data_IF_433634283725
#
_entry.id   IF_433634283725
#
_cell.length_a   1.000
_cell.length_b   1.000
_cell.length_c   1.000
_cell.angle_alpha   90.00
_cell.angle_beta   90.00
_cell.angle_gamma   90.00
#
_symmetry.space_group_name_H-M   'P 1'
#
loop_
_entity.id
_entity.type
_entity.pdbx_description
1 polymer ?
#
# COMPACT_ATOMS: atom_id res chain seq x y z
N UNK A 1 -11.82 -13.71 11.63
CA UNK A 1 -11.87 -11.97 11.67
C UNK A 1 -13.25 -12.01 13.23
N UNK A 2 -13.56 -12.79 13.85
CA UNK A 2 -14.23 -13.46 15.19
C UNK A 2 -12.67 -13.17 16.18
N UNK A 3 -11.49 -13.70 15.57
CA UNK A 3 -10.45 -13.84 16.86
C UNK A 3 -9.87 -12.70 17.11
N UNK A 4 -9.96 -12.02 15.77
CA UNK A 4 -9.08 -10.19 15.74
C UNK A 4 -10.35 -9.31 16.72
N UNK A 5 -11.33 -9.27 16.92
CA UNK A 5 -12.23 -8.99 17.66
C UNK A 5 -12.03 -9.18 18.88
N UNK A 6 -12.29 -10.47 19.01
CA UNK A 6 -12.10 -10.98 20.66
C UNK A 6 -10.63 -10.81 20.91
N UNK A 7 -9.93 -10.46 20.21
CA UNK A 7 -8.13 -10.02 21.07
C UNK A 7 -8.70 -8.56 21.26
N UNK A 8 -9.82 -7.52 20.60
CA UNK A 8 -9.53 -6.59 21.09
C UNK A 8 -10.30 -5.96 22.05
N UNK A 9 -11.71 -6.93 22.78
CA UNK A 9 -12.48 -6.75 23.36
C UNK A 9 -13.46 -6.18 22.99
N UNK A 10 -15.11 -6.85 23.01
CA UNK A 10 -16.20 -6.61 23.07
C UNK A 10 -16.85 -4.93 23.28
N UNK A 11 -15.89 -4.12 22.92
CA UNK A 11 -16.08 -2.14 23.01
C UNK A 11 -16.51 -1.54 21.79
N UNK A 12 -17.18 -0.38 21.93
CA UNK A 12 -17.41 0.65 20.44
C UNK A 12 -15.73 0.52 19.48
N UNK A 13 -14.88 1.02 20.29
CA UNK A 13 -13.80 0.89 19.01
C UNK A 13 -13.18 -0.09 18.23
N UNK A 14 -13.48 -2.04 19.19
CA UNK A 14 -12.88 -2.58 18.83
C UNK A 14 -14.00 -2.82 17.37
N UNK A 15 -15.43 -2.66 17.27
CA UNK A 15 -16.23 -2.65 16.42
C UNK A 15 -15.67 -1.37 14.90
N UNK A 16 -15.54 -0.09 15.41
CA UNK A 16 -14.93 0.42 14.07
C UNK A 16 -13.67 0.23 13.60
N UNK A 17 -12.75 -0.48 14.30
CA UNK A 17 -11.75 -1.00 13.80
C UNK A 17 -12.06 -2.17 13.10
N UNK A 18 -12.86 -2.79 13.02
CA UNK A 18 -13.49 -4.22 12.37
C UNK A 18 -13.94 -3.42 10.82
N UNK A 19 -14.72 -2.59 11.32
CA UNK A 19 -15.26 -1.73 10.43
C UNK A 19 -14.64 -0.94 9.38
N UNK A 20 -13.66 -0.48 9.72
CA UNK A 20 -12.60 0.23 8.91
C UNK A 20 -11.74 -1.14 8.11
N UNK A 21 -11.39 -1.92 8.77
CA UNK A 21 -10.65 -2.97 7.97
C UNK A 21 -11.97 -3.48 7.03
N UNK A 22 -12.89 -3.55 7.07
CA UNK A 22 -13.68 -4.32 6.25
C UNK A 22 -13.59 -3.80 5.05
N UNK A 23 -14.42 -2.43 5.30
CA UNK A 23 -13.83 -1.02 4.57
C UNK A 23 -12.59 -0.97 3.32
N UNK A 24 -11.53 -1.25 4.06
CA UNK A 24 -10.25 -1.39 3.67
C UNK A 24 -10.23 -2.25 2.62
N UNK A 25 -10.83 -4.08 3.36
CA UNK A 25 -11.02 -5.33 2.53
C UNK A 25 -12.01 -4.87 0.80
N UNK A 26 -12.90 -4.46 1.45
CA UNK A 26 -14.07 -4.11 0.72
C UNK A 26 -13.38 -3.42 -0.57
N UNK A 27 -12.48 -2.37 -0.49
CA UNK A 27 -11.95 -1.72 -1.36
C UNK A 27 -12.82 -0.72 -2.15
N UNK A 28 -13.97 -0.32 -1.68
CA UNK A 28 -15.26 0.75 -2.60
C UNK A 28 -15.16 2.27 -2.58
N UNK A 29 -14.73 2.68 -1.31
CA UNK A 29 -14.60 3.75 -0.80
C UNK A 29 -13.30 5.02 -1.22
N UNK A 30 -13.78 5.74 -1.42
CA UNK A 30 -12.11 6.60 -2.12
C UNK A 30 -11.27 6.44 -1.16
N UNK A 31 -11.62 6.50 0.21
CA UNK A 31 -10.58 6.23 1.76
C UNK A 31 -9.81 4.83 1.33
N UNK A 32 -10.80 3.60 0.79
CA UNK A 32 -10.09 2.55 1.11
C UNK A 32 -9.12 2.15 -0.27
N UNK A 33 -9.79 2.87 -1.51
CA UNK A 33 -8.96 2.26 -2.34
C UNK A 33 -7.89 3.64 -2.89
N UNK A 34 -7.52 5.11 -1.68
CA UNK A 34 -6.36 5.27 -1.61
C UNK A 34 -5.08 5.09 -1.12
N UNK A 35 -5.61 4.29 0.23
CA UNK A 35 -5.16 3.28 1.19
C UNK A 35 -4.68 2.51 0.43
N UNK A 36 -5.25 1.88 -0.58
CA UNK A 36 -4.80 0.51 -1.57
C UNK A 36 -3.36 1.05 -2.10
N UNK A 37 -3.76 2.35 -2.86
CA UNK A 37 -2.95 2.60 -3.46
C UNK A 37 -1.52 2.76 -2.65
N UNK A 38 -1.67 3.62 -2.04
CA UNK A 38 -0.90 3.86 -0.72
C UNK A 38 0.24 2.81 -0.25
N UNK A 39 -0.38 1.80 0.00
CA UNK A 39 -0.08 0.42 0.52
C UNK A 39 1.12 -0.37 -0.69
N UNK A 40 0.50 -0.21 -1.97
CA UNK A 40 1.69 -0.33 -2.56
C UNK A 40 2.20 0.28 -2.86
N UNK A 41 2.77 1.41 -2.72
CA UNK A 41 3.47 2.89 -3.31
C UNK A 41 4.52 2.66 -2.75
N UNK A 42 4.48 2.66 -1.08
CA UNK A 42 5.10 2.35 -0.02
C UNK A 42 5.91 1.86 0.07
N UNK A 43 5.37 0.00 -0.57
CA UNK A 43 6.04 -1.36 -0.91
C UNK A 43 7.14 -1.07 -1.79
N UNK A 44 7.24 -0.08 -3.13
CA UNK A 44 8.03 0.23 -4.31
C UNK A 44 8.81 1.19 -3.55
N UNK A 45 8.85 1.98 -2.98
CA UNK A 45 9.20 2.81 -2.36
C UNK A 45 10.40 2.19 -1.10
N UNK A 46 10.56 1.54 -0.88
CA UNK A 46 10.85 0.38 0.41
C UNK A 46 12.19 -0.32 -0.76
N UNK A 47 11.43 -1.21 -1.87
CA UNK A 47 12.16 -1.27 -2.60
C UNK A 47 13.63 -0.79 -3.24
N UNK A 48 12.83 0.60 -3.52
CA UNK A 48 13.96 1.14 -4.08
C UNK A 48 15.03 1.53 -3.33
N UNK A 49 14.64 2.08 -2.33
CA UNK A 49 16.10 2.02 -0.64
C UNK A 49 16.58 0.64 -0.65
N UNK A 50 16.19 -0.16 -0.76
CA UNK A 50 16.75 -1.27 -0.70
C UNK A 50 17.55 -1.77 -2.13
N UNK A 51 17.65 -1.48 -3.08
CA UNK A 51 18.59 -1.37 -4.40
C UNK A 51 19.48 -0.87 -4.22
N UNK A 52 19.04 0.76 -4.03
CA UNK A 52 20.02 1.36 -3.27
C UNK A 52 21.34 1.21 -2.31
N UNK A 53 21.14 0.61 -1.73
CA UNK A 53 21.78 0.10 -0.01
C UNK A 53 22.83 -1.35 -0.19
N UNK A 54 21.81 -2.17 -1.00
CA UNK A 54 22.59 -3.74 -1.05
C UNK A 54 22.78 -4.25 -2.24
N UNK A 55 22.53 -3.12 -3.37
CA UNK A 55 23.06 -3.30 -5.23
C UNK A 55 21.83 -4.64 -5.49
N UNK A 56 21.16 -5.10 -5.37
CA UNK A 56 19.90 -6.17 -5.44
C UNK A 56 19.32 -5.59 -6.75
N UNK A 57 18.81 -6.10 -8.00
CA UNK A 57 17.21 -5.51 -8.29
C UNK A 57 16.30 -6.55 -7.59
N UNK A 58 15.68 -5.29 -7.03
CA UNK A 58 14.57 -6.21 -6.75
C UNK A 58 13.11 -5.66 -7.67
N UNK A 59 13.57 -6.07 -9.29
CA UNK A 59 12.60 -5.90 -9.62
C UNK A 59 10.96 -6.36 -9.89
N UNK A 60 10.93 -7.15 -9.44
CA UNK A 60 9.86 -8.11 -8.80
C UNK A 60 8.90 -7.46 -8.42
N UNK A 61 9.10 -6.79 -7.86
CA UNK A 61 8.41 -6.30 -6.81
C UNK A 61 7.66 -4.42 -7.55
N UNK A 62 8.26 -3.84 -8.71
CA UNK A 62 7.77 -2.92 -9.41
C UNK A 62 6.91 -3.78 -10.32
N UNK A 63 7.23 -4.71 -10.62
CA UNK A 63 6.44 -5.31 -12.09
C UNK A 63 4.90 -5.43 -10.75
N UNK A 64 5.19 -6.26 -9.93
CA UNK A 64 3.62 -6.39 -8.85
C UNK A 64 2.85 -5.36 -8.95
N UNK A 65 3.19 -4.03 -9.14
CA UNK A 65 2.60 -2.68 -9.11
C UNK A 65 2.19 -2.11 -10.45
N UNK A 66 2.77 -2.64 -11.24
CA UNK A 66 2.67 -2.00 -12.70
C UNK A 66 0.87 -2.10 -13.51
N UNK A 67 0.28 -0.74 -13.50
CA UNK A 67 -0.72 -0.27 -13.64
C UNK A 67 -1.85 -0.70 -12.57
N UNK A 68 -1.32 -0.82 -11.34
CA UNK A 68 -2.61 -1.25 -10.12
C UNK A 68 -2.89 0.12 -9.22
N UNK A 69 -2.60 1.68 -9.68
CA UNK A 69 -2.15 3.07 -9.18
C UNK A 69 -3.27 3.30 -9.66
N UNK A 70 -4.26 4.08 -9.06
CA UNK A 70 -5.66 4.64 -9.65
C UNK A 70 -5.68 5.92 -9.42
N UNK A 71 -4.96 6.17 -8.09
CA UNK A 71 -5.34 7.69 -7.45
C UNK A 71 -4.54 8.77 -8.58
N UNK A 72 -4.59 9.77 -9.25
CA UNK A 72 -4.05 10.47 -9.76
C UNK A 72 -2.44 11.31 -8.96
N UNK A 73 -2.62 11.88 -7.99
CA UNK A 73 -1.95 11.88 -7.13
C UNK A 73 -0.76 10.51 -6.95
N UNK A 74 -1.14 9.62 -6.96
CA UNK A 74 -0.27 8.62 -6.53
C UNK A 74 0.66 8.00 -7.58
N UNK A 75 0.07 8.05 -9.15
CA UNK A 75 0.18 8.16 -10.18
C UNK A 75 1.65 8.88 -10.60
N UNK A 76 1.39 9.71 -10.47
CA UNK A 76 2.27 11.44 -10.50
C UNK A 76 3.49 10.68 -9.33
N UNK A 77 3.37 10.71 -8.39
CA UNK A 77 4.41 10.40 -7.44
C UNK A 77 5.60 8.64 -7.91
N UNK A 78 4.42 7.47 -7.85
CA UNK A 78 5.05 6.60 -8.93
C UNK A 78 5.32 6.43 -10.06
N UNK A 79 5.27 7.59 -11.00
CA UNK A 79 6.20 8.11 -12.20
C UNK A 79 7.19 8.66 -11.62
N UNK A 80 7.87 9.47 -10.78
CA UNK A 80 8.85 10.19 -10.48
C UNK A 80 9.54 9.35 -9.75
N UNK A 81 9.25 8.08 -8.85
CA UNK A 81 9.68 7.04 -8.21
C UNK A 81 10.34 6.00 -9.33
N UNK A 82 9.75 6.00 -10.44
CA UNK A 82 10.71 5.33 -11.49
C UNK A 82 11.35 6.08 -12.18
N UNK A 83 11.06 7.75 -11.98
CA UNK A 83 12.80 8.34 -12.90
C UNK A 83 13.59 8.11 -11.75
N UNK A 84 13.95 8.40 -11.11
CA UNK A 84 14.43 8.46 -10.24
C UNK A 84 15.08 7.28 -9.94
N UNK A 85 14.49 6.01 -9.80
CA UNK A 85 15.09 4.94 -10.50
C UNK A 85 16.26 4.64 -10.91
N UNK A 86 16.23 4.82 -12.50
CA UNK A 86 16.60 4.64 -13.82
C UNK A 86 18.18 5.48 -13.87
N UNK A 87 17.99 6.19 -12.59
CA UNK A 87 19.52 7.42 -12.67
C UNK A 87 20.31 6.39 -11.40
N UNK A 88 19.85 5.19 -10.91
CA UNK A 88 20.53 4.18 -10.42
C UNK A 88 21.45 3.80 -10.83
#
# INVERSE_FOLDING_TARGET
MQDFQSMLGNTPVAQEIVDLWQEYEDAKTPEALLVKDLDKFEMIVQALEYEKSDKKSLQSFFDSTQGKFQHPTIKAWTEALYAERRLL
#
